data_IF_715234901608
#
_entry.id   IF_715234901608
#
_cell.length_a   1.000
_cell.length_b   1.000
_cell.length_c   1.000
_cell.angle_alpha   90.00
_cell.angle_beta   90.00
_cell.angle_gamma   90.00
#
_symmetry.space_group_name_H-M   'P 1'
#
loop_
_entity.id
_entity.type
_entity.pdbx_description
1 polymer ?
#
# COMPACT_ATOMS: atom_id res chain seq x y z
N UNK A 1 -10.11 -9.59 -23.16
CA UNK A 1 -10.02 -8.68 -22.76
C UNK A 1 -10.96 -8.18 -22.02
N UNK A 2 -10.47 -8.29 -20.22
CA UNK A 2 -11.03 -7.63 -19.34
C UNK A 2 -10.81 -6.63 -18.75
N UNK A 3 -12.09 -5.58 -18.85
CA UNK A 3 -12.17 -4.30 -17.48
C UNK A 3 -11.50 -5.37 -16.70
N UNK A 4 -10.62 -4.36 -16.28
CA UNK A 4 -10.04 -4.66 -14.99
C UNK A 4 -10.89 -3.81 -13.80
N UNK A 5 -12.31 -4.40 -13.83
CA UNK A 5 -13.21 -3.14 -12.75
C UNK A 5 -12.12 -2.98 -11.03
N UNK A 6 -12.29 -1.83 -10.72
CA UNK A 6 -11.82 -1.77 -9.13
C UNK A 6 -12.65 -2.49 -8.56
N UNK A 7 -12.14 -3.10 -7.55
CA UNK A 7 -12.93 -4.22 -6.77
C UNK A 7 -13.30 -3.26 -5.25
N UNK A 8 -14.47 -3.46 -4.69
CA UNK A 8 -15.05 -2.91 -3.80
C UNK A 8 -14.90 -3.60 -2.61
N UNK A 9 -13.72 -3.12 -1.68
CA UNK A 9 -13.06 -4.20 -0.80
C UNK A 9 -14.08 -3.98 0.67
N UNK A 10 -15.28 -3.17 0.30
CA UNK A 10 -16.34 -2.85 1.93
C UNK A 10 -17.46 -2.42 1.06
N UNK A 11 -18.98 -2.78 1.75
CA UNK A 11 -20.12 -2.28 1.64
C UNK A 11 -20.75 -1.96 2.92
N UNK A 12 -21.17 -0.67 2.93
CA UNK A 12 -22.30 -0.58 4.36
C UNK A 12 -23.90 -0.64 4.32
N UNK A 13 -23.85 -1.37 2.90
CA UNK A 13 -25.46 -1.98 2.75
C UNK A 13 -25.81 -3.08 2.61
N UNK A 14 -25.07 -4.31 3.67
CA UNK A 14 -25.22 -5.39 3.88
C UNK A 14 -26.55 -5.54 5.04
N UNK A 15 -27.30 -6.87 4.65
CA UNK A 15 -28.27 -6.83 5.28
C UNK A 15 -28.01 -7.91 6.47
N UNK A 16 -27.99 -7.78 7.41
CA UNK A 16 -27.82 -8.43 8.68
C UNK A 16 -28.91 -9.03 9.49
N UNK A 17 -30.54 -8.70 9.49
CA UNK A 17 -31.51 -8.51 10.04
C UNK A 17 -31.56 -9.94 10.51
N UNK A 18 -31.56 -11.13 9.80
CA UNK A 18 -31.35 -12.52 10.32
C UNK A 18 -30.29 -13.05 11.05
N UNK A 19 -29.40 -12.21 10.83
CA UNK A 19 -28.02 -12.76 11.83
C UNK A 19 -27.53 -12.78 12.78
N UNK A 20 -28.39 -12.23 13.59
CA UNK A 20 -28.54 -12.19 15.21
C UNK A 20 -27.51 -12.75 16.17
N UNK A 21 -26.80 -14.12 15.22
CA UNK A 21 -25.91 -14.66 16.13
C UNK A 21 -24.40 -14.47 16.13
N UNK A 22 -24.00 -13.48 15.04
CA UNK A 22 -22.77 -12.94 14.27
C UNK A 22 -22.09 -12.46 15.36
N UNK A 23 -21.44 -12.32 15.64
CA UNK A 23 -20.30 -11.76 16.67
C UNK A 23 -19.43 -10.33 16.11
N UNK A 24 -20.77 -8.95 17.24
CA UNK A 24 -20.70 -8.26 16.05
C UNK A 24 -19.37 -7.19 16.02
N UNK A 25 -17.77 -7.69 16.16
CA UNK A 25 -16.72 -7.44 15.80
C UNK A 25 -15.86 -8.72 15.29
N UNK A 26 -16.25 -9.34 14.57
CA UNK A 26 -16.19 -10.67 14.01
C UNK A 26 -14.66 -10.44 12.82
N UNK A 27 -13.37 -10.84 13.41
CA UNK A 27 -12.56 -10.76 11.99
C UNK A 27 -12.44 -12.55 11.30
N UNK A 28 -12.93 -12.48 10.78
CA UNK A 28 -12.96 -14.37 10.42
C UNK A 28 -12.10 -14.40 9.05
N UNK A 29 -11.52 -15.35 8.71
CA UNK A 29 -11.21 -15.99 7.70
C UNK A 29 -12.36 -16.72 6.86
N UNK A 30 -12.05 -16.25 6.05
CA UNK A 30 -12.98 -17.51 4.88
C UNK A 30 -12.82 -18.76 4.00
N UNK A 31 -13.55 -19.43 4.10
CA UNK A 31 -13.23 -21.09 3.98
C UNK A 31 -14.18 -21.14 2.58
N UNK A 32 -13.93 -22.35 1.36
CA UNK A 32 -14.76 -22.75 0.68
C UNK A 32 -14.18 -24.56 1.22
N UNK A 33 -13.55 -24.94 1.99
CA UNK A 33 -13.72 -26.40 2.25
C UNK A 33 -14.35 -26.94 2.79
N UNK A 34 -15.01 -27.86 2.46
CA UNK A 34 -16.34 -28.97 2.97
C UNK A 34 -15.42 -30.02 3.70
N UNK A 35 -14.54 -30.49 3.88
CA UNK A 35 -13.74 -30.99 5.35
C UNK A 35 -13.21 -30.12 5.59
N UNK A 36 -13.51 -28.84 6.12
CA UNK A 36 -12.51 -28.29 7.19
C UNK A 36 -12.65 -28.68 8.28
N UNK A 37 -11.70 -29.03 9.49
CA UNK A 37 -12.01 -29.40 10.42
C UNK A 37 -12.75 -28.84 11.50
N UNK A 38 -14.01 -29.16 12.25
CA UNK A 38 -14.86 -28.23 12.68
C UNK A 38 -14.36 -27.36 14.53
N UNK A 39 -13.58 -27.94 14.96
CA UNK A 39 -12.83 -26.82 16.06
C UNK A 39 -12.47 -25.72 14.59
N UNK A 40 -11.86 -25.65 13.42
CA UNK A 40 -12.20 -24.72 12.59
C UNK A 40 -12.92 -23.55 12.04
N UNK A 41 -13.75 -24.33 12.22
CA UNK A 41 -15.23 -24.03 11.23
C UNK A 41 -15.60 -22.88 12.39
N UNK A 42 -15.45 -23.46 13.56
CA UNK A 42 -16.49 -22.85 15.08
C UNK A 42 -15.54 -20.89 14.76
N UNK A 43 -14.74 -20.95 14.21
CA UNK A 43 -13.81 -19.73 14.18
C UNK A 43 -13.25 -18.92 12.41
N UNK A 44 -14.46 -19.60 11.55
CA UNK A 44 -14.51 -19.18 10.58
C UNK A 44 -15.66 -19.04 9.83
N UNK A 45 -15.71 -18.48 8.30
CA UNK A 45 -16.86 -18.18 7.45
C UNK A 45 -16.71 -18.73 6.57
N UNK A 46 -17.82 -19.18 6.63
CA UNK A 46 -18.18 -20.66 4.93
C UNK A 46 -18.49 -19.37 3.82
N UNK A 47 -18.14 -19.73 2.50
CA UNK A 47 -18.46 -18.55 1.31
C UNK A 47 -19.67 -19.70 0.53
N UNK A 48 -20.66 -19.75 0.26
CA UNK A 48 -21.35 -20.54 -0.54
C UNK A 48 -21.76 -19.82 -1.43
N UNK A 49 -20.99 -20.91 -2.74
CA UNK A 49 -21.47 -20.32 -3.88
C UNK A 49 -22.52 -20.98 -5.03
N UNK A 50 -22.95 -22.18 -4.27
CA UNK A 50 -23.63 -23.38 -4.50
C UNK A 50 -24.84 -23.50 -3.73
N UNK A 51 -25.84 -24.43 -3.99
CA UNK A 51 -27.03 -25.09 -3.18
C UNK A 51 -26.34 -25.82 -2.00
N UNK A 52 -25.25 -26.01 -1.29
CA UNK A 52 -25.03 -26.75 -0.21
C UNK A 52 -23.52 -26.47 0.13
N UNK A 53 -23.84 -26.20 1.77
CA UNK A 53 -22.95 -26.15 2.96
C UNK A 53 -22.83 -26.36 4.04
N UNK A 54 -21.69 -26.71 4.67
CA UNK A 54 -21.13 -27.94 5.75
C UNK A 54 -22.11 -27.17 6.81
N UNK A 55 -22.13 -27.80 7.54
CA UNK A 55 -22.78 -27.44 9.22
C UNK A 55 -21.60 -26.87 10.10
N UNK A 56 -21.77 -25.95 11.10
CA UNK A 56 -20.81 -25.64 11.94
C UNK A 56 -19.55 -24.46 11.46
N UNK A 57 -20.06 -23.98 10.53
CA UNK A 57 -19.00 -22.59 10.55
C UNK A 57 -19.83 -21.38 11.29
N UNK A 58 -18.76 -20.59 11.95
CA UNK A 58 -19.74 -19.27 12.46
C UNK A 58 -20.48 -18.55 12.02
N UNK A 59 -20.07 -18.38 10.25
CA UNK A 59 -20.89 -17.55 9.84
C UNK A 59 -21.03 -18.05 8.41
N UNK A 60 -21.96 -17.67 7.20
CA UNK A 60 -22.04 -18.18 6.00
C UNK A 60 -22.32 -16.98 5.33
N UNK A 61 -20.93 -16.38 4.44
CA UNK A 61 -21.36 -15.65 3.63
C UNK A 61 -22.14 -16.23 2.32
N UNK A 62 -23.12 -15.46 1.68
CA UNK A 62 -24.23 -16.28 0.96
C UNK A 62 -23.59 -14.98 -0.16
N UNK A 63 -23.36 -15.61 -1.66
CA UNK A 63 -23.29 -14.88 -2.94
C UNK A 63 -24.27 -14.79 -3.83
N UNK A 64 -24.27 -14.05 -4.68
CA UNK A 64 -25.86 -13.83 -5.27
C UNK A 64 -26.50 -14.97 -5.88
N UNK A 65 -25.45 -16.15 -6.24
CA UNK A 65 -26.43 -17.02 -6.74
C UNK A 65 -25.62 -18.80 -6.05
N UNK A 66 -26.05 -18.27 -4.30
CA UNK A 66 -25.49 -19.30 -3.97
C UNK A 66 -26.91 -19.83 -3.07
N UNK A 67 -27.14 -20.71 -2.48
CA UNK A 67 -28.29 -20.64 -1.87
C UNK A 67 -28.05 -21.86 -0.24
N UNK A 68 -28.07 -21.21 0.99
CA UNK A 68 -28.14 -21.71 2.09
C UNK A 68 -28.26 -22.76 2.65
N UNK A 69 -28.14 -24.34 2.96
CA UNK A 69 -29.24 -24.97 2.82
C UNK A 69 -29.93 -24.70 4.68
N UNK A 70 -31.41 -25.53 4.02
CA UNK A 70 -32.31 -25.64 5.63
C UNK A 70 -31.58 -26.09 6.59
N UNK A 71 -30.35 -26.74 6.96
CA UNK A 71 -30.13 -27.04 8.21
C UNK A 71 -28.69 -26.07 8.52
N UNK A 72 -28.89 -24.60 7.91
CA UNK A 72 -27.60 -24.03 8.46
C UNK A 72 -28.91 -22.85 9.11
N UNK A 73 -28.38 -22.39 10.33
CA UNK A 73 -29.29 -21.51 11.13
C UNK A 73 -29.22 -20.17 10.11
N UNK A 74 -30.27 -19.50 9.96
CA UNK A 74 -30.61 -18.35 9.49
C UNK A 74 -29.82 -17.18 9.92
N UNK A 75 -29.88 -17.44 11.11
CA UNK A 75 -28.98 -16.21 11.89
C UNK A 75 -27.56 -16.51 11.83
N UNK A 76 -26.85 -17.01 11.60
CA UNK A 76 -25.88 -17.04 10.79
C UNK A 76 -25.58 -16.64 9.18
N UNK A 77 -26.40 -16.52 8.51
CA UNK A 77 -25.88 -16.12 7.10
C UNK A 77 -26.39 -14.71 7.03
N UNK A 78 -24.98 -14.34 5.81
CA UNK A 78 -25.19 -13.07 5.66
C UNK A 78 -24.89 -13.26 3.91
N UNK A 79 -26.43 -12.14 3.32
CA UNK A 79 -26.09 -12.36 1.84
C UNK A 79 -25.58 -10.95 1.52
N UNK A 80 -24.52 -11.36 0.50
CA UNK A 80 -23.42 -10.37 -0.34
C UNK A 80 -24.00 -9.98 -0.96
N UNK A 81 -23.66 -8.87 -1.88
CA UNK A 81 -23.77 -8.54 -2.87
C UNK A 81 -22.86 -8.65 -4.50
N UNK A 82 -23.38 -8.81 -5.63
CA UNK A 82 -22.03 -9.17 -6.51
C UNK A 82 -20.58 -8.70 -6.62
N UNK A 83 -20.69 -7.46 -5.81
CA UNK A 83 -19.23 -6.87 -5.53
C UNK A 83 -18.73 -7.89 -4.65
N UNK A 84 -19.21 -8.85 -4.10
CA UNK A 84 -18.31 -9.83 -3.27
C UNK A 84 -18.14 -10.41 -3.95
N UNK A 85 -18.03 -11.09 -5.59
CA UNK A 85 -17.96 -12.60 -5.56
C UNK A 85 -16.08 -12.80 -6.07
N UNK A 86 -15.51 -11.71 -6.00
CA UNK A 86 -13.88 -12.23 -5.87
C UNK A 86 -13.41 -12.65 -4.59
N UNK A 87 -14.33 -12.57 -3.76
CA UNK A 87 -14.28 -13.54 -2.05
C UNK A 87 -13.96 -14.69 -2.35
N UNK A 88 -12.42 -15.55 -1.66
CA UNK A 88 -12.33 -16.86 -1.79
C UNK A 88 -12.01 -17.29 -0.52
N UNK A 89 -11.21 -18.62 -1.11
CA UNK A 89 -10.69 -19.24 0.34
C UNK A 89 -9.69 -18.48 0.82
N UNK A 90 -9.34 -18.33 2.07
CA UNK A 90 -8.49 -17.88 3.08
C UNK A 90 -8.19 -16.35 2.58
N UNK A 91 -9.26 -15.80 2.33
CA UNK A 91 -9.57 -14.50 2.55
C UNK A 91 -10.01 -14.19 3.83
N UNK A 92 -10.02 -13.13 4.38
CA UNK A 92 -9.65 -12.13 5.68
C UNK A 92 -11.26 -10.87 5.77
N UNK A 93 -12.40 -11.13 6.11
CA UNK A 93 -13.13 -10.27 6.49
C UNK A 93 -13.43 -10.10 7.77
N UNK A 94 -13.89 -8.36 7.84
CA UNK A 94 -14.42 -8.31 9.17
C UNK A 94 -16.26 -7.88 8.73
N UNK A 95 -17.47 -8.79 10.06
CA UNK A 95 -18.38 -8.55 9.97
C UNK A 95 -18.87 -7.64 10.85
N UNK A 96 -19.68 -6.12 10.58
CA UNK A 96 -19.99 -5.17 11.84
C UNK A 96 -21.53 -4.92 11.06
N UNK A 97 -22.20 -6.33 11.81
CA UNK A 97 -24.02 -6.74 11.94
C UNK A 97 -24.63 -5.23 12.31
N UNK A 98 -24.29 -4.79 13.64
CA UNK A 98 -24.77 -2.85 13.54
C UNK A 98 -24.41 -2.24 12.47
N UNK A 99 -24.02 -1.83 11.41
CA UNK A 99 -23.46 -0.85 10.71
C UNK A 99 -24.38 -1.36 9.33
N UNK A 100 -24.44 -2.69 9.04
CA UNK A 100 -24.81 -3.46 8.07
C UNK A 100 -23.10 -2.92 6.95
N UNK A 101 -21.65 -3.75 7.44
CA UNK A 101 -21.05 -3.74 7.09
C UNK A 101 -20.21 -4.47 7.20
N UNK A 102 -19.26 -5.06 5.58
CA UNK A 102 -18.30 -5.75 5.53
C UNK A 102 -17.15 -4.94 4.76
N UNK A 103 -16.22 -5.55 5.56
CA UNK A 103 -15.14 -5.03 4.70
C UNK A 103 -14.00 -6.27 4.71
N UNK A 104 -13.37 -6.56 3.48
CA UNK A 104 -12.05 -7.51 3.30
C UNK A 104 -10.68 -6.78 3.90
N UNK A 105 -10.08 -7.41 4.84
CA UNK A 105 -8.98 -6.63 5.03
C UNK A 105 -7.60 -7.53 4.42
N UNK A 106 -7.81 -8.87 3.95
CA UNK A 106 -6.86 -9.40 3.54
C UNK A 106 -7.10 -9.95 2.54
N UNK A 107 -6.63 -10.46 1.01
CA UNK A 107 -6.91 -11.31 0.12
C UNK A 107 -5.88 -11.81 -0.04
N UNK A 108 -6.06 -13.54 -0.07
CA UNK A 108 -5.22 -14.80 -0.37
C UNK A 108 -4.43 -14.01 -1.49
N UNK A 109 -5.53 -14.08 -2.85
CA UNK A 109 -5.49 -13.92 -4.44
C UNK A 109 -4.26 -12.86 -4.90
N UNK A 110 -4.23 -11.66 -3.75
CA UNK A 110 -3.66 -10.71 -3.99
C UNK A 110 -2.04 -10.75 -3.63
N UNK A 111 -1.03 -10.34 -4.37
CA UNK A 111 0.16 -10.22 -4.33
C UNK A 111 -0.10 -8.69 -3.34
N UNK A 112 -0.28 -8.25 -3.23
CA UNK A 112 0.17 -6.62 -2.58
C UNK A 112 -1.47 -6.45 -1.76
N UNK A 113 -1.06 -7.07 -0.62
CA UNK A 113 -1.86 -6.75 0.63
C UNK A 113 -1.58 -5.78 1.63
N UNK A 114 -2.00 -4.54 1.85
CA UNK A 114 -1.60 -3.63 2.57
C UNK A 114 -2.38 -2.91 3.98
N UNK A 115 -2.13 -2.53 5.04
CA UNK A 115 -2.56 -2.49 6.05
C UNK A 115 -2.93 -1.03 5.87
N UNK A 116 -3.92 -0.38 6.26
CA UNK A 116 -3.69 1.28 6.63
C UNK A 116 -3.76 1.22 8.52
N UNK A 117 -2.84 1.93 8.85
CA UNK A 117 -2.80 1.88 10.61
C UNK A 117 -3.25 2.79 11.04
N UNK A 118 -3.39 4.12 10.61
CA UNK A 118 -3.75 5.41 11.19
C UNK A 118 -4.08 6.36 10.06
N UNK A 119 -4.94 6.96 10.31
CA UNK A 119 -5.39 8.10 9.49
C UNK A 119 -4.31 9.75 9.83
N UNK A 120 -4.16 9.50 11.07
CA UNK A 120 -3.18 10.55 11.96
C UNK A 120 -1.96 10.52 11.41
N UNK A 121 -1.16 11.58 11.09
CA UNK A 121 -0.34 12.56 10.10
C UNK A 121 0.31 13.23 11.22
N UNK A 122 1.98 13.61 11.35
CA UNK A 122 2.43 14.74 11.54
C UNK A 122 3.14 15.30 10.41
N UNK A 123 2.62 15.09 9.25
CA UNK A 123 3.21 16.13 8.04
C UNK A 123 1.64 16.58 7.42
N UNK A 124 1.68 17.48 6.14
CA UNK A 124 0.69 17.93 5.33
C UNK A 124 1.79 17.70 4.04
N UNK A 125 1.76 17.06 3.80
CA UNK A 125 2.39 16.74 2.57
C UNK A 125 1.64 17.36 1.09
N UNK A 126 2.03 18.57 0.74
CA UNK A 126 1.59 18.74 -0.53
C UNK A 126 0.70 18.03 -1.82
N UNK A 127 1.37 16.78 -1.98
CA UNK A 127 0.94 15.85 -2.94
C UNK A 127 0.24 14.36 -1.83
N UNK A 128 0.28 15.04 -0.62
CA UNK A 128 -0.29 13.60 -0.11
C UNK A 128 -1.99 12.66 -0.88
N UNK A 129 -1.56 11.69 -0.99
CA UNK A 129 -2.69 11.18 -1.62
C UNK A 129 -3.42 10.38 -0.53
N UNK A 130 -3.35 10.41 0.90
CA UNK A 130 -4.01 10.48 1.83
C UNK A 130 -4.08 11.37 3.03
N UNK A 131 -5.04 12.04 2.41
CA UNK A 131 -4.56 13.87 3.30
C UNK A 131 -5.01 12.88 4.62
N UNK A 132 -4.32 13.84 6.21
CA UNK A 132 -4.32 13.18 7.33
C UNK A 132 -5.86 13.83 7.70
N UNK A 133 -6.08 12.78 9.16
CA UNK A 133 -7.15 13.19 9.67
C UNK A 133 -6.93 13.32 11.19
N UNK A 134 -7.66 14.12 11.93
CA UNK A 134 -7.09 13.79 13.27
C UNK A 134 -8.64 13.27 13.45
N UNK A 135 -8.25 12.01 14.02
CA UNK A 135 -9.67 10.88 14.19
C UNK A 135 -9.14 9.49 15.60
N UNK A 136 -10.28 9.50 16.68
CA UNK A 136 -9.60 8.45 17.21
C UNK A 136 -9.53 6.93 16.40
N UNK A 137 -8.73 6.53 15.77
CA UNK A 137 -8.93 5.43 15.05
C UNK A 137 -8.11 4.42 15.89
N UNK A 138 -7.70 4.15 16.71
CA UNK A 138 -6.70 3.22 17.73
C UNK A 138 -7.40 1.53 17.48
N UNK A 139 -8.91 1.61 17.22
CA UNK A 139 -9.07 0.73 17.07
C UNK A 139 -8.78 -0.38 15.82
N UNK A 140 -7.82 0.44 14.77
CA UNK A 140 -7.71 -0.04 13.52
C UNK A 140 -6.74 -1.27 14.04
N UNK A 141 -5.50 -0.72 14.79
CA UNK A 141 -4.70 -1.73 15.43
C UNK A 141 -5.20 -3.06 15.79
N UNK A 142 -5.95 -2.84 16.68
CA UNK A 142 -6.82 -4.08 17.38
C UNK A 142 -7.24 -4.81 16.49
N UNK A 143 -8.28 -4.45 15.04
CA UNK A 143 -9.01 -5.05 13.92
C UNK A 143 -7.46 -5.71 13.38
N UNK A 144 -6.13 -5.19 13.09
CA UNK A 144 -5.11 -5.68 12.39
C UNK A 144 -4.21 -6.62 13.29
N UNK A 145 -4.44 -6.67 14.82
CA UNK A 145 -4.04 -7.59 16.00
C UNK A 145 -4.97 -8.87 15.39
N UNK A 146 -6.30 -8.88 15.19
CA UNK A 146 -6.84 -10.08 15.22
C UNK A 146 -6.57 -10.42 13.87
N UNK A 147 -6.52 -9.65 12.54
CA UNK A 147 -6.13 -10.20 11.52
C UNK A 147 -5.48 -10.91 10.96
N UNK A 148 -3.99 -10.61 11.36
CA UNK A 148 -2.47 -10.86 11.46
C UNK A 148 -2.58 -12.36 11.08
N UNK A 149 -2.61 -13.28 12.34
CA UNK A 149 -2.98 -14.35 13.01
C UNK A 149 -4.04 -15.64 11.95
N UNK A 150 -4.89 -15.07 11.04
CA UNK A 150 -5.58 -15.44 9.82
C UNK A 150 -4.80 -15.42 8.85
N UNK A 151 -4.24 -14.52 8.10
CA UNK A 151 -3.61 -14.51 7.39
C UNK A 151 -2.40 -15.85 6.60
N UNK A 152 -2.90 -15.95 5.57
CA UNK A 152 -2.07 -17.65 5.55
C UNK A 152 -0.37 -16.90 5.19
N UNK A 153 0.25 -17.81 5.89
CA UNK A 153 1.36 -17.84 6.04
C UNK A 153 2.75 -17.58 4.93
N UNK A 154 1.86 -18.23 4.00
CA UNK A 154 3.28 -18.32 2.76
C UNK A 154 2.99 -16.91 1.86
N UNK A 155 2.13 -15.86 2.43
CA UNK A 155 1.83 -14.74 2.18
C UNK A 155 3.74 -13.85 1.99
N UNK A 156 3.67 -13.27 0.43
CA UNK A 156 4.73 -12.84 0.03
C UNK A 156 5.49 -11.93 0.76
N UNK A 157 4.45 -10.80 0.65
CA UNK A 157 4.77 -9.79 1.22
C UNK A 157 3.58 -8.79 1.70
N UNK A 158 3.55 -8.08 3.09
CA UNK A 158 2.57 -7.30 4.28
C UNK A 158 3.29 -5.64 3.29
N UNK A 159 2.61 -4.56 3.57
CA UNK A 159 2.08 -3.46 3.24
C UNK A 159 1.45 -2.47 4.55
N UNK A 160 2.69 -1.87 5.51
CA UNK A 160 2.58 -0.79 6.39
C UNK A 160 2.03 0.25 6.23
N UNK A 161 0.95 1.25 5.97
CA UNK A 161 0.42 2.59 5.20
C UNK A 161 -0.19 3.30 6.27
N UNK A 162 -0.31 4.40 5.61
CA UNK A 162 -1.66 5.24 6.79
C UNK A 162 -1.09 6.95 6.59
N UNK A 163 -1.54 7.76 7.29
CA UNK A 163 -0.96 9.00 7.85
C UNK A 163 0.71 8.59 8.43
N UNK A 164 1.17 8.39 9.52
CA UNK A 164 2.37 8.24 10.01
C UNK A 164 2.09 6.96 11.26
N UNK A 165 2.18 5.97 10.21
CA UNK A 165 2.45 4.69 11.24
C UNK A 165 3.13 4.49 12.72
N UNK A 166 4.28 5.33 12.97
CA UNK A 166 5.36 5.68 13.85
C UNK A 166 4.66 6.65 14.87
N UNK A 167 3.47 7.17 14.65
CA UNK A 167 2.75 7.80 15.83
C UNK A 167 2.00 6.94 17.06
N UNK A 168 2.12 5.80 16.54
CA UNK A 168 1.02 4.56 17.66
C UNK A 168 2.09 4.25 18.02
N UNK A 169 3.39 4.41 17.79
CA UNK A 169 4.55 4.65 19.46
C UNK A 169 4.72 2.72 19.33
N UNK A 170 4.37 1.93 20.90
CA UNK A 170 4.64 1.07 21.35
C UNK A 170 3.31 -0.05 20.15
N UNK A 171 2.40 0.72 20.13
CA UNK A 171 1.35 -0.45 19.63
C UNK A 171 1.76 -0.49 18.08
N UNK A 172 2.84 0.50 17.24
CA UNK A 172 3.58 -0.22 15.96
C UNK A 172 4.87 -0.93 16.10
N UNK A 173 5.09 -1.11 17.41
CA UNK A 173 6.01 -2.01 17.86
C UNK A 173 5.29 -3.51 18.00
N UNK A 174 4.06 -4.00 18.59
CA UNK A 174 3.51 -4.51 18.62
C UNK A 174 2.95 -5.57 17.30
N UNK A 175 2.57 -4.32 16.03
CA UNK A 175 2.44 -5.17 14.92
C UNK A 175 3.37 -5.61 14.41
N UNK A 176 4.38 -4.78 14.12
CA UNK A 176 5.46 -5.54 13.98
C UNK A 176 6.35 -6.73 14.37
N UNK A 177 5.88 -7.20 15.64
CA UNK A 177 6.66 -8.12 16.50
C UNK A 177 5.07 -9.62 15.83
N UNK A 178 3.69 -8.85 16.31
CA UNK A 178 3.08 -10.07 15.48
C UNK A 178 2.87 -10.70 13.77
N UNK A 179 3.31 -10.22 13.15
CA UNK A 179 4.16 -9.96 11.96
C UNK A 179 5.24 -10.61 12.04
N UNK A 180 6.08 -10.80 12.63
CA UNK A 180 7.39 -11.60 12.72
C UNK A 180 6.68 -12.85 13.86
N UNK A 181 5.73 -12.93 14.35
CA UNK A 181 5.60 -14.19 14.84
C UNK A 181 4.92 -15.24 14.42
N UNK A 182 3.61 -14.52 13.60
CA UNK A 182 2.45 -15.25 12.99
C UNK A 182 2.88 -16.08 11.37
N UNK A 183 3.90 -14.60 10.88
CA UNK A 183 3.67 -14.26 9.57
C UNK A 183 5.23 -14.58 9.33
N UNK A 184 6.14 -15.33 9.76
CA UNK A 184 7.91 -15.50 9.97
C UNK A 184 8.43 -15.25 8.35
N UNK A 185 7.74 -15.70 7.60
CA UNK A 185 8.33 -15.57 5.99
C UNK A 185 7.77 -14.47 5.15
N UNK A 186 7.06 -13.69 5.81
CA UNK A 186 6.39 -12.44 5.02
C UNK A 186 7.14 -11.08 5.07
N UNK A 187 7.59 -10.47 3.80
CA UNK A 187 8.37 -9.26 4.04
C UNK A 187 7.31 -8.45 4.47
N UNK A 188 7.89 -7.39 5.08
CA UNK A 188 7.44 -6.13 5.61
C UNK A 188 7.28 -4.97 4.93
N UNK A 189 6.96 -4.34 4.33
CA UNK A 189 7.28 -2.83 3.71
C UNK A 189 6.25 -1.64 4.12
N UNK A 190 7.07 -1.08 4.76
CA UNK A 190 6.15 0.02 5.81
C UNK A 190 7.22 1.03 5.39
N UNK A 191 5.37 2.18 5.34
CA UNK A 191 5.44 3.68 4.39
C UNK A 191 5.32 4.43 5.54
N UNK A 192 7.14 5.40 5.98
CA UNK A 192 6.88 6.19 6.94
C UNK A 192 7.56 7.59 6.92
N UNK A 193 7.16 8.61 7.72
CA UNK A 193 7.83 10.09 6.82
C UNK A 193 9.05 9.88 7.91
N UNK A 194 9.41 8.41 8.74
CA UNK A 194 10.69 8.63 9.65
C UNK A 194 10.99 9.43 10.79
N UNK A 195 10.48 10.37 10.46
CA UNK A 195 11.19 11.29 11.61
C UNK A 195 10.96 10.57 13.27
N UNK A 196 10.25 10.07 13.66
CA UNK A 196 9.42 9.51 15.13
C UNK A 196 11.13 8.42 15.64
N UNK A 197 12.05 7.99 14.08
CA UNK A 197 12.80 7.27 14.65
C UNK A 197 14.41 8.61 14.66
N UNK A 198 14.18 9.53 14.68
CA UNK A 198 15.40 10.50 15.10
C UNK A 198 15.28 10.30 16.88
N UNK A 199 14.40 9.72 17.69
CA UNK A 199 14.79 8.83 18.95
C UNK A 199 15.40 8.05 18.81
N UNK A 200 16.81 7.38 19.17
CA UNK A 200 17.62 6.56 18.57
C UNK A 200 17.34 5.36 19.40
N UNK A 201 16.49 5.14 20.53
CA UNK A 201 15.72 4.45 21.08
C UNK A 201 14.33 4.05 20.68
N UNK A 202 13.75 4.40 19.70
CA UNK A 202 12.70 3.87 19.12
C UNK A 202 13.05 3.02 17.97
N UNK A 203 14.51 3.43 17.07
CA UNK A 203 15.07 3.00 16.50
C UNK A 203 15.19 1.76 16.85
N UNK A 204 16.00 1.35 17.79
CA UNK A 204 16.50 0.54 18.63
C UNK A 204 15.60 -0.79 19.12
N UNK A 205 14.46 -0.43 19.45
CA UNK A 205 13.28 -1.02 19.55
C UNK A 205 12.61 -1.82 18.02
N UNK A 206 13.06 -0.85 17.27
CA UNK A 206 12.43 -1.98 16.12
C UNK A 206 13.39 -2.35 15.65
N UNK A 207 15.21 -2.57 15.44
CA UNK A 207 16.35 -3.09 15.02
C UNK A 207 15.74 -4.36 15.82
N UNK A 208 15.60 -4.41 17.00
CA UNK A 208 16.06 -5.30 18.31
C UNK A 208 14.85 -6.03 17.80
N UNK A 209 13.77 -5.87 17.46
CA UNK A 209 12.34 -6.84 16.64
C UNK A 209 13.15 -8.12 15.70
N UNK A 210 14.19 -8.11 14.88
CA UNK A 210 15.03 -8.75 13.81
C UNK A 210 14.01 -9.40 12.92
N UNK A 211 12.98 -8.77 12.31
CA UNK A 211 12.36 -8.92 11.58
C UNK A 211 13.06 -9.34 10.32
N UNK A 212 13.07 -10.61 9.32
CA UNK A 212 13.29 -11.41 8.51
C UNK A 212 13.79 -10.35 7.28
N UNK A 213 12.60 -9.64 6.82
CA UNK A 213 12.32 -8.67 5.35
C UNK A 213 12.01 -7.92 6.12
N UNK A 214 12.32 -6.48 6.82
CA UNK A 214 11.73 -6.29 6.98
C UNK A 214 12.48 -4.17 6.16
N UNK A 215 12.03 -3.67 5.35
CA UNK A 215 12.18 -2.80 4.76
C UNK A 215 10.89 -1.08 4.82
N UNK A 216 11.93 -0.15 5.16
CA UNK A 216 11.10 1.26 5.38
C UNK A 216 11.48 2.17 4.02
N UNK A 217 9.65 2.45 3.94
CA UNK A 217 9.75 3.60 2.68
C UNK A 217 9.81 4.88 3.24
N UNK A 218 11.02 5.53 3.41
CA UNK A 218 10.79 7.13 4.29
C UNK A 218 10.94 8.30 2.86
N UNK A 219 10.22 8.99 2.68
CA UNK A 219 10.46 10.03 1.70
C UNK A 219 11.55 11.23 2.34
N UNK A 220 11.72 11.56 0.94
CA UNK A 220 13.14 12.70 1.10
C UNK A 220 12.97 13.38 -0.36
N UNK A 221 12.13 14.65 -0.38
CA UNK A 221 11.73 15.53 -1.28
C UNK A 221 13.23 16.31 -2.34
N UNK A 222 14.40 17.34 -1.08
CA UNK A 222 14.77 17.64 -1.58
C UNK A 222 16.49 17.45 -1.32
N UNK A 223 17.22 18.09 -1.29
CA UNK A 223 18.67 18.34 -0.92
C UNK A 223 19.04 18.96 0.17
N UNK A 224 17.81 20.32 -0.27
CA UNK A 224 17.91 21.44 1.05
C UNK A 224 16.62 21.52 1.86
N UNK A 225 16.75 21.73 3.54
CA UNK A 225 16.22 21.23 4.77
C UNK A 225 14.78 22.33 4.25
N UNK A 226 14.93 23.39 4.06
CA UNK A 226 13.84 24.46 4.00
C UNK A 226 12.62 24.23 2.71
N UNK A 227 13.06 23.20 2.26
CA UNK A 227 12.47 22.68 0.49
C UNK A 227 11.58 21.69 1.03
N UNK A 228 12.30 20.37 1.52
CA UNK A 228 11.65 19.26 2.20
C UNK A 228 10.53 20.07 3.05
N UNK A 229 10.94 20.64 4.13
CA UNK A 229 10.04 21.12 5.01
C UNK A 229 9.15 21.73 4.73
N UNK A 230 9.11 22.42 3.40
CA UNK A 230 7.92 23.13 3.15
C UNK A 230 6.89 21.73 2.10
N UNK A 231 7.63 21.30 1.57
CA UNK A 231 6.91 20.41 0.80
C UNK A 231 6.04 19.04 1.58
N UNK A 232 6.81 19.13 2.82
CA UNK A 232 6.05 17.85 3.82
C UNK A 232 5.22 18.86 4.73
N UNK A 233 5.08 20.30 4.70
CA UNK A 233 4.40 21.12 5.27
C UNK A 233 4.82 20.87 7.35
N UNK A 234 6.12 20.75 7.00
CA UNK A 234 6.85 20.32 8.85
C UNK A 234 8.29 20.83 8.90
N UNK A 235 8.03 21.84 9.84
CA UNK A 235 9.43 22.46 10.36
C UNK A 235 10.15 21.59 10.81
N UNK A 236 11.67 21.40 10.40
CA UNK A 236 13.07 20.91 10.67
C UNK A 236 11.95 19.01 10.52
N UNK A 237 11.73 18.60 9.46
CA UNK A 237 11.36 17.76 9.26
C UNK A 237 12.49 16.61 8.30
N UNK A 238 13.10 17.54 7.48
CA UNK A 238 14.24 17.06 7.12
C UNK A 238 15.40 16.57 8.11
N UNK A 239 15.50 17.26 8.77
CA UNK A 239 16.81 16.58 9.77
C UNK A 239 16.74 15.83 10.93
N UNK A 240 15.12 15.65 11.25
CA UNK A 240 14.23 14.86 11.97
C UNK A 240 14.76 13.41 11.16
N UNK A 241 14.04 12.92 9.25
CA UNK A 241 14.29 12.67 8.62
C UNK A 241 15.56 11.66 8.60
N UNK A 242 16.60 12.59 8.11
CA UNK A 242 18.15 12.60 8.19
C UNK A 242 18.05 11.34 9.25
N UNK A 243 18.40 12.12 10.22
CA UNK A 243 18.85 11.68 11.81
C UNK A 243 17.87 10.21 12.16
N UNK A 244 16.49 10.08 11.68
CA UNK A 244 15.80 9.05 11.59
C UNK A 244 16.39 7.48 10.89
N UNK A 245 16.80 8.15 9.46
CA UNK A 245 17.59 7.30 8.78
C UNK A 245 18.74 7.03 9.59
N UNK A 246 19.95 7.75 9.45
CA UNK A 246 21.14 7.11 10.40
C UNK A 246 20.92 6.53 11.93
N UNK A 247 19.56 6.35 12.14
CA UNK A 247 19.40 5.47 13.70
C UNK A 247 19.19 4.67 13.08
N UNK A 248 18.20 3.85 12.40
CA UNK A 248 17.36 2.94 11.75
C UNK A 248 18.56 1.99 11.03
N UNK A 249 19.65 2.84 10.19
CA UNK A 249 20.92 2.02 9.68
C UNK A 249 21.62 1.53 10.71
N UNK A 250 21.75 2.27 12.20
CA UNK A 250 22.85 1.91 12.72
C UNK A 250 22.38 0.92 13.67
N UNK A 251 21.10 0.31 13.50
CA UNK A 251 20.55 -0.59 14.01
C UNK A 251 20.32 -1.89 13.12
N UNK A 252 20.55 -1.55 11.95
CA UNK A 252 20.44 -2.91 11.22
C UNK A 252 19.02 -2.76 10.27
N UNK A 253 18.27 -1.72 10.25
CA UNK A 253 16.88 -1.78 9.61
C UNK A 253 17.31 -1.26 8.54
N UNK A 254 16.55 -1.83 7.27
CA UNK A 254 16.45 -1.45 5.61
C UNK A 254 15.99 -0.49 5.56
N UNK A 255 16.47 0.14 4.97
CA UNK A 255 15.81 1.72 4.26
C UNK A 255 15.80 1.66 2.46
N UNK A 256 14.25 2.22 2.14
CA UNK A 256 14.38 2.65 0.94
C UNK A 256 14.03 4.00 0.97
N UNK A 257 14.90 5.53 0.49
CA UNK A 257 14.25 6.55 0.08
C UNK A 257 13.40 6.75 -1.20
N UNK A 258 12.10 7.43 -0.73
CA UNK A 258 11.46 7.60 -2.07
C UNK A 258 11.17 9.15 -1.96
N UNK A 259 11.33 9.62 -3.41
CA UNK A 259 11.14 10.44 -4.03
C UNK A 259 10.04 10.66 -5.33
N UNK A 260 8.59 11.44 -4.84
CA UNK A 260 7.88 11.84 -5.94
C UNK A 260 8.50 12.38 -6.44
N UNK A 261 8.62 12.86 -7.99
CA UNK A 261 8.74 13.37 -8.98
C UNK A 261 7.32 15.02 -9.26
N UNK A 262 7.86 15.67 -8.93
CA UNK A 262 6.63 17.18 -8.87
C UNK A 262 7.32 18.27 -9.08
N UNK A 263 6.95 19.11 -9.77
CA UNK A 263 7.36 20.89 -9.88
C UNK A 263 8.45 21.75 -8.61
N UNK A 264 8.05 21.11 -7.53
CA UNK A 264 8.98 21.41 -6.72
C UNK A 264 10.42 20.31 -6.26
N UNK A 265 10.50 19.39 -6.70
CA UNK A 265 11.26 18.53 -6.62
C UNK A 265 12.46 18.23 -8.01
N UNK A 266 11.51 18.46 -9.10
CA UNK A 266 12.73 18.28 -10.28
C UNK A 266 13.26 18.72 -10.66
N UNK A 267 12.76 20.00 -11.16
CA UNK A 267 14.80 21.32 -10.97
C UNK A 267 15.69 20.78 -9.93
N UNK A 268 15.64 20.49 -9.18
CA UNK A 268 16.93 20.07 -8.33
C UNK A 268 16.95 18.54 -7.91
N UNK A 269 16.63 17.66 -8.81
CA UNK A 269 16.68 16.48 -8.92
C UNK A 269 18.07 15.78 -9.26
N UNK A 270 18.76 16.27 -9.66
CA UNK A 270 20.41 15.78 -10.06
C UNK A 270 21.06 16.02 -8.19
N UNK A 271 20.22 17.65 -7.70
CA UNK A 271 21.80 17.85 -6.40
C UNK A 271 21.26 17.44 -5.53
N UNK A 272 19.70 16.02 -5.49
CA UNK A 272 19.01 15.54 -4.33
C UNK A 272 19.91 14.22 -5.15
N UNK A 273 20.18 13.32 -6.02
CA UNK A 273 20.67 11.98 -6.70
C UNK A 273 22.32 12.37 -5.83
N UNK A 274 22.65 13.66 -5.83
CA UNK A 274 24.24 13.50 -5.52
C UNK A 274 24.21 14.23 -3.96
N UNK A 275 23.41 14.39 -3.66
CA UNK A 275 22.86 14.46 -1.94
C UNK A 275 23.26 13.15 -1.57
N UNK A 276 22.31 12.13 -1.96
CA UNK A 276 22.01 10.64 -1.58
C UNK A 276 22.98 9.76 -1.71
N UNK A 277 23.83 10.12 -3.13
CA UNK A 277 25.10 9.41 -3.37
C UNK A 277 26.15 9.34 -2.19
N UNK A 278 26.31 11.04 -1.63
CA UNK A 278 27.38 11.49 -1.18
C UNK A 278 27.60 10.94 0.68
N UNK A 279 25.99 11.41 1.53
CA UNK A 279 26.05 11.51 2.37
C UNK A 279 24.67 10.36 3.25
N UNK A 280 24.31 9.65 2.61
CA UNK A 280 23.22 8.46 2.39
C UNK A 280 23.58 6.97 1.66
N UNK A 281 24.57 6.88 1.06
CA UNK A 281 25.40 5.67 0.11
C UNK A 281 24.92 4.40 0.60
N UNK A 282 24.64 4.32 1.75
CA UNK A 282 24.13 3.04 2.50
C UNK A 282 23.17 2.80 2.34
N UNK A 283 21.77 3.66 2.10
CA UNK A 283 20.33 2.93 1.85
C UNK A 283 20.72 2.08 1.26
N UNK A 284 19.47 1.27 1.36
CA UNK A 284 19.00 -0.56 0.07
C UNK A 284 18.56 -0.11 -0.95
N UNK A 285 17.88 0.86 -1.34
CA UNK A 285 17.19 1.58 -2.39
C UNK A 285 16.65 2.56 -2.62
N UNK A 286 16.60 3.24 -3.68
CA UNK A 286 15.80 4.69 -3.90
C UNK A 286 14.96 4.05 -5.10
N UNK A 287 13.53 5.12 -4.40
CA UNK A 287 12.68 4.55 -5.44
C UNK A 287 11.95 6.26 -6.08
N UNK A 288 12.05 6.30 -7.25
CA UNK A 288 12.14 7.72 -7.95
C UNK A 288 10.56 7.41 -8.37
N UNK A 289 9.99 8.46 -8.23
CA UNK A 289 8.10 8.09 -8.60
C UNK A 289 7.22 9.18 -9.30
N UNK A 290 6.94 8.70 -9.91
CA UNK A 290 5.72 9.70 -10.81
C UNK A 290 4.42 10.18 -9.67
N UNK A 291 4.28 11.18 -10.12
CA UNK A 291 3.05 11.93 -9.55
C UNK A 291 1.90 11.27 -9.26
N UNK A 292 0.86 11.10 -8.60
CA UNK A 292 0.02 10.60 -8.60
C UNK A 292 -1.38 11.43 -8.32
N UNK A 293 -2.60 11.73 -8.97
CA UNK A 293 -3.21 12.41 -9.30
C UNK A 293 -4.59 12.14 -8.30
N UNK A 294 -4.14 11.95 -6.58
CA UNK A 294 -5.19 11.76 -5.56
C UNK A 294 -4.81 12.75 -4.51
N UNK A 295 -5.84 13.22 -3.95
CA UNK A 295 -5.63 13.31 -2.45
C UNK A 295 -5.68 14.88 -2.45
N UNK A 296 -4.60 15.52 -1.97
CA UNK A 296 -3.91 16.65 -1.87
C UNK A 296 -3.27 17.32 -3.06
N UNK A 297 -2.65 15.88 -3.64
CA UNK A 297 -2.05 16.50 -4.94
C UNK A 297 -3.65 17.47 -6.06
N UNK A 298 -4.56 16.87 -6.00
CA UNK A 298 -5.94 17.35 -6.93
C UNK A 298 -6.13 19.23 -6.42
N UNK A 299 -5.75 19.13 -4.97
CA UNK A 299 -5.83 20.47 -4.61
C UNK A 299 -4.72 21.36 -4.73
N UNK A 300 -3.49 21.08 -4.76
CA UNK A 300 -1.98 21.88 -5.10
C UNK A 300 -2.07 21.27 -6.42
N UNK A 301 -2.52 21.00 -7.85
CA UNK A 301 -2.32 20.47 -9.16
C UNK A 301 -0.97 21.75 -9.69
N UNK A 302 -1.52 22.82 -9.85
CA UNK A 302 -0.94 24.07 -10.19
C UNK A 302 0.52 24.45 -9.36
N UNK A 303 0.76 23.99 -8.19
CA UNK A 303 1.76 24.02 -7.59
C UNK A 303 2.77 22.97 -7.77
N UNK A 304 2.14 21.39 -7.81
CA UNK A 304 2.68 20.11 -7.91
C UNK A 304 3.32 20.05 -9.42
N UNK A 305 1.93 20.13 -10.41
CA UNK A 305 2.18 19.60 -11.88
C UNK A 305 3.39 19.96 -12.84
N UNK A 306 3.96 19.21 -13.46
CA UNK A 306 5.00 19.70 -14.44
C UNK A 306 4.85 18.59 -15.44
N UNK A 307 4.68 18.37 -16.64
CA UNK A 307 4.75 17.48 -17.76
C UNK A 307 5.74 16.70 -17.57
N UNK A 308 5.74 15.36 -17.37
CA UNK A 308 7.42 14.58 -17.40
C UNK A 308 8.26 14.42 -18.28
N UNK A 309 7.99 14.44 -19.42
CA UNK A 309 8.66 15.10 -20.81
C UNK A 309 9.59 16.62 -20.59
N UNK A 310 9.02 17.33 -19.92
CA UNK A 310 9.77 18.80 -19.21
C UNK A 310 10.88 18.45 -18.25
N UNK A 311 10.62 17.40 -17.48
CA UNK A 311 12.16 17.13 -16.74
C UNK A 311 12.74 16.03 -17.09
N UNK A 312 12.81 15.58 -18.36
CA UNK A 312 13.64 14.00 -18.89
C UNK A 312 14.99 13.95 -18.70
N UNK A 313 15.89 15.64 -18.69
CA UNK A 313 17.26 15.43 -18.59
C UNK A 313 17.37 15.36 -17.54
N UNK A 314 17.14 16.13 -16.12
CA UNK A 314 17.06 16.27 -15.04
C UNK A 314 16.52 15.00 -14.51
N UNK A 315 15.78 14.13 -14.99
CA UNK A 315 15.86 12.87 -14.30
C UNK A 315 17.05 11.80 -15.08
N UNK A 316 17.52 11.56 -15.55
CA UNK A 316 18.20 11.04 -16.47
C UNK A 316 19.48 10.80 -15.38
N UNK A 317 19.76 12.58 -15.69
CA UNK A 317 20.87 12.95 -15.06
C UNK A 317 21.02 12.29 -13.47
N UNK A 318 20.11 12.69 -12.77
CA UNK A 318 19.62 12.16 -11.89
C UNK A 318 20.07 10.23 -11.12
N UNK A 319 19.08 9.89 -12.13
CA UNK A 319 19.56 8.75 -12.42
C UNK A 319 20.95 7.59 -12.53
N UNK A 320 21.70 8.81 -13.53
CA UNK A 320 23.13 8.76 -13.70
C UNK A 320 23.80 8.66 -12.86
N UNK A 321 23.68 9.69 -11.68
CA UNK A 321 24.35 9.94 -10.56
C UNK A 321 24.15 8.97 -9.40
N UNK A 322 23.07 8.35 -9.00
CA UNK A 322 22.65 7.57 -8.18
C UNK A 322 23.33 5.78 -9.38
N UNK A 323 23.29 5.45 -10.11
CA UNK A 323 23.54 4.78 -10.66
C UNK A 323 25.24 4.25 -10.77
N UNK A 324 25.49 5.48 -11.28
CA UNK A 324 27.43 5.14 -10.98
C UNK A 324 27.81 5.04 -9.72
N UNK A 325 26.95 6.20 -8.20
CA UNK A 325 27.11 5.60 -7.43
C UNK A 325 26.86 4.11 -6.62
N UNK A 326 26.67 3.58 -7.40
CA UNK A 326 26.08 1.60 -7.41
C UNK A 326 24.82 1.94 -6.29
N UNK A 327 23.66 2.93 -6.28
CA UNK A 327 22.69 2.52 -5.74
C UNK A 327 21.87 1.73 -6.32
N UNK A 328 20.93 1.32 -5.64
CA UNK A 328 19.95 0.22 -6.20
C UNK A 328 18.67 1.25 -6.55
N UNK A 329 18.19 1.85 -7.68
CA UNK A 329 17.17 2.72 -8.25
C UNK A 329 16.29 2.00 -8.94
N UNK A 330 15.11 2.42 -8.52
CA UNK A 330 14.00 2.20 -9.33
C UNK A 330 12.98 3.27 -9.80
N UNK A 331 12.62 3.32 -11.02
CA UNK A 331 11.82 4.50 -11.48
C UNK A 331 10.38 3.76 -11.69
N UNK A 332 8.96 4.41 -10.59
CA UNK A 332 8.13 4.24 -10.47
C UNK A 332 7.17 5.51 -11.04
N UNK A 333 5.79 4.23 -12.00
CA UNK A 333 5.16 5.34 -12.26
C UNK A 333 4.93 6.11 -13.42
N UNK A 334 6.17 5.76 -14.44
CA UNK A 334 6.72 6.66 -15.38
C UNK A 334 6.52 5.82 -16.97
N UNK A 335 6.27 7.12 -18.03
CA UNK A 335 5.72 6.24 -19.37
C UNK A 335 6.87 6.14 -20.12
N UNK A 336 7.68 4.91 -20.75
CA UNK A 336 8.41 4.99 -21.26
C UNK A 336 8.95 5.70 -22.48
N UNK A 337 7.50 6.50 -23.36
CA UNK A 337 7.93 7.34 -23.98
C UNK A 337 7.87 8.96 -23.49
N UNK A 338 7.93 9.42 -22.72
CA UNK A 338 8.08 10.38 -21.79
C UNK A 338 9.75 10.32 -20.91
N UNK A 339 10.18 9.23 -21.17
CA UNK A 339 11.48 9.36 -20.31
C UNK A 339 12.90 8.81 -21.61
N UNK A 340 14.18 9.25 -21.20
CA UNK A 340 15.21 8.33 -21.96
C UNK A 340 15.53 7.06 -22.47
N UNK A 341 15.24 6.71 -23.25
CA UNK A 341 15.60 5.47 -23.35
C UNK A 341 17.07 4.48 -22.64
N UNK A 342 17.90 5.20 -22.13
CA UNK A 342 19.06 4.57 -21.23
C UNK A 342 18.70 4.87 -20.10
N UNK A 343 17.16 5.23 -19.22
CA UNK A 343 16.95 5.08 -18.23
C UNK A 343 15.64 3.86 -18.08
N UNK A 344 15.35 3.16 -19.12
CA UNK A 344 14.20 2.19 -19.03
C UNK A 344 14.84 1.11 -18.48
N UNK A 345 15.89 0.75 -18.35
CA UNK A 345 16.16 -0.46 -17.38
C UNK A 345 16.00 -0.17 -16.02
N UNK A 346 15.88 0.74 -15.52
CA UNK A 346 15.21 1.09 -14.14
C UNK A 346 13.59 1.26 -13.72
N UNK A 347 13.10 1.39 -15.03
CA UNK A 347 11.90 1.31 -14.67
C UNK A 347 11.28 0.26 -14.70
N UNK A 348 10.01 0.26 -13.79
CA UNK A 348 9.24 -0.90 -13.25
C UNK A 348 7.46 -0.38 -13.40
N UNK A 349 6.84 -1.55 -14.01
CA UNK A 349 5.51 -1.59 -13.33
C UNK A 349 5.18 -1.44 -12.06
N UNK A 350 3.50 -0.93 -12.24
CA UNK A 350 3.43 -0.34 -10.79
C UNK A 350 2.90 -2.10 -10.08
N UNK A 351 3.17 -2.07 -8.79
CA UNK A 351 3.28 -3.10 -7.92
C UNK A 351 2.39 -3.32 -7.57
N UNK A 352 0.95 -2.89 -8.01
CA UNK A 352 -0.57 -2.97 -8.51
C UNK A 352 -1.28 -3.46 -9.63
N UNK A 353 -2.26 -4.81 -9.90
CA UNK A 353 -2.37 -5.41 -11.37
C UNK A 353 -3.77 -4.34 -11.13
N UNK A 354 -4.45 -3.54 -10.43
CA UNK A 354 -5.30 -2.65 -10.64
C UNK A 354 -5.01 -1.05 -11.23
N UNK A 355 -3.64 -0.84 -11.14
CA UNK A 355 -3.20 0.28 -11.02
C UNK A 355 -2.32 0.52 -12.90
N UNK A 356 -2.88 -0.58 -13.85
CA UNK A 356 -2.03 -0.47 -14.87
C UNK A 356 -3.36 -0.01 -15.91
N UNK A 357 -3.26 0.93 -15.89
CA UNK A 357 -4.04 1.30 -17.62
C UNK A 357 -3.43 2.05 -18.45
N UNK A 358 -4.16 2.48 -19.38
CA UNK A 358 -3.20 2.74 -20.73
C UNK A 358 -4.61 3.79 -21.51
N UNK A 359 -3.80 4.52 -21.89
CA UNK A 359 -4.68 5.62 -22.92
C UNK A 359 -4.74 5.64 -23.97
N UNK A 360 -5.66 5.72 -24.69
CA UNK A 360 -5.83 5.26 -26.62
C UNK A 360 -4.78 5.94 -27.38
N UNK A 361 -3.77 6.70 -26.95
CA UNK A 361 -2.26 6.92 -27.49
C UNK A 361 -1.25 5.97 -26.98
N UNK A 362 -1.91 4.68 -26.39
CA UNK A 362 -0.71 3.89 -26.14
C UNK A 362 -0.86 2.60 -27.47
N UNK A 363 -2.22 2.63 -28.34
CA UNK A 363 -2.39 1.92 -28.99
C UNK A 363 -1.41 1.30 -29.89
N UNK A 364 -0.99 0.43 -30.15
CA UNK A 364 0.18 0.47 -31.37
C UNK A 364 1.90 -0.03 -30.60
N UNK A 365 1.20 0.49 -29.48
CA UNK A 365 2.96 1.13 -28.81
C UNK A 365 3.60 -0.38 -28.55
N UNK A 366 4.84 -0.79 -29.23
CA UNK A 366 5.73 -1.96 -29.28
C UNK A 366 6.67 -2.18 -27.96
N UNK A 367 6.72 -1.32 -27.06
CA UNK A 367 6.90 -1.85 -25.18
C UNK A 367 5.62 -1.47 -24.25
N UNK A 368 4.59 -1.40 -24.60
CA UNK A 368 3.42 -1.25 -23.99
C UNK A 368 3.59 -2.25 -22.51
N UNK A 369 3.49 -3.68 -22.69
CA UNK A 369 3.96 -4.49 -21.85
C UNK A 369 5.15 -4.22 -21.02
N UNK A 370 6.45 -3.72 -21.37
CA UNK A 370 7.38 -3.05 -20.31
C UNK A 370 7.00 -1.91 -19.87
N UNK A 371 6.05 -1.00 -19.88
CA UNK A 371 5.71 0.11 -19.97
C UNK A 371 4.66 0.07 -18.58
N UNK A 372 5.12 1.19 -17.31
CA UNK A 372 4.52 1.32 -16.33
C UNK A 372 2.99 1.44 -15.94
N UNK A 373 2.51 2.17 -17.60
CA UNK A 373 1.11 2.54 -18.05
C UNK A 373 0.59 3.94 -16.60
N UNK A 374 -0.52 3.91 -16.31
CA UNK A 374 -1.21 5.02 -16.02
C UNK A 374 -1.61 4.33 -14.50
N UNK A 375 -1.64 5.01 -13.59
CA UNK A 375 -2.97 5.29 -12.39
C UNK A 375 -4.42 5.54 -12.87
N UNK A 376 -5.25 4.84 -12.76
CA UNK A 376 -6.67 5.16 -12.41
C UNK A 376 -7.45 6.88 -12.92
N UNK A 377 -6.33 7.37 -11.40
CA UNK A 377 -6.16 8.55 -11.35
C UNK A 377 -5.72 9.76 -12.14
N UNK A 378 -4.84 9.30 -13.23
CA UNK A 378 -4.51 9.91 -14.47
C UNK A 378 -5.53 10.28 -15.68
N UNK A 379 -6.78 10.01 -15.29
CA UNK A 379 -7.72 10.65 -16.16
C UNK A 379 -7.77 11.88 -16.19
N UNK A 380 -7.65 12.70 -14.56
CA UNK A 380 -7.85 14.09 -14.44
C UNK A 380 -6.41 15.16 -15.31
N UNK A 381 -5.11 13.92 -15.27
CA UNK A 381 -4.55 14.79 -15.48
C UNK A 381 -3.19 13.79 -16.05
N UNK A 382 -2.98 13.96 -17.76
CA UNK A 382 -1.69 13.31 -17.86
C UNK A 382 -0.79 14.37 -18.90
N UNK A 383 0.08 14.06 -19.55
CA UNK A 383 1.10 14.80 -20.60
C UNK A 383 0.33 14.41 -21.95
N UNK A 384 0.29 15.31 -22.48
CA UNK A 384 -0.36 15.55 -24.09
C UNK A 384 0.47 14.92 -25.05
N UNK A 385 1.48 14.64 -24.50
CA UNK A 385 2.97 14.28 -25.52
C UNK A 385 2.64 13.00 -25.32
N UNK A 386 2.44 11.96 -24.79
CA UNK A 386 2.16 10.43 -24.71
C UNK A 386 1.97 10.13 -26.21
N UNK A 387 2.96 9.55 -26.65
CA UNK A 387 3.09 8.85 -28.07
C UNK A 387 3.26 6.86 -27.96
N UNK A 388 2.73 6.20 -29.29
CA UNK A 388 3.43 5.03 -28.92
C UNK A 388 5.03 4.89 -29.87
N UNK A 389 5.48 3.79 -29.02
CA UNK A 389 7.16 3.85 -29.66
C UNK A 389 7.06 2.67 -30.88
N UNK A 390 7.66 2.99 -31.90
CA UNK A 390 8.01 2.25 -32.96
C UNK A 390 8.55 0.73 -32.35
N UNK A 391 8.35 -0.19 -33.29
CA UNK A 391 9.06 -1.47 -33.25
C UNK A 391 10.68 -1.30 -33.78
#
# INVERSE_FOLDING_TARGET
>A
MGEHQMITLGSRKIDFAAAQEIDPRAVVRVSTDFHRPLPLRAREAFLVRGDDAPAGFASYLVLPNGRCPDNVATQRRVHLPPEFEYLDDGDVVRLVPERGEIRTLYRRSSHHNSFLLTERCNNYCLMCSQPPRDVNDDWIVDEILETIPLIDPDTGEIGFTGGEPTLLGGRFLELVQACKSYLPRTALHILTNGRSFSDDAFAQALGSLHHHDLMLGIPIYADLPHVHDYIVQADGAFDETIRGILNLKRHGVRVEVRVVLHKQTVSRLPALAAFLARNLLFVDHVALMGLEMMGFTRANLDALWIDPDDYRSELTEAIGILDRARMRVSLYNAQLCLTDQSIWRFAKRSISDWKQEYMPECDGCAVKEECAGFFASAKHKYSDRIRPIAG
#
